data_IF_520269695371
#
_entry.id   IF_520269695371
#
_cell.length_a   1.000
_cell.length_b   1.000
_cell.length_c   1.000
_cell.angle_alpha   90.00
_cell.angle_beta   90.00
_cell.angle_gamma   90.00
#
_symmetry.space_group_name_H-M   'P 1'
#
loop_
_entity.id
_entity.type
_entity.pdbx_description
1 polymer ?
#
# COMPACT_ATOMS: atom_id res chain seq x y z
N UNK A 1 5.06 -0.11 -63.24
CA UNK A 1 4.66 0.51 -62.33
C UNK A 1 6.23 1.18 -61.70
N UNK A 2 6.35 2.42 -61.18
CA UNK A 2 7.67 3.14 -60.76
C UNK A 2 8.40 2.53 -59.80
N UNK A 3 9.88 2.71 -60.22
CA UNK A 3 10.60 2.17 -58.87
C UNK A 3 10.22 2.75 -57.78
N UNK A 4 9.95 4.15 -58.35
CA UNK A 4 10.52 5.43 -57.58
C UNK A 4 9.09 5.20 -56.08
N UNK A 5 7.94 4.91 -56.98
CA UNK A 5 6.51 4.96 -55.77
C UNK A 5 6.68 3.60 -54.98
N UNK A 6 7.47 2.52 -55.69
CA UNK A 6 7.53 1.00 -54.38
C UNK A 6 8.40 1.31 -53.68
N UNK A 7 9.67 2.60 -53.47
CA UNK A 7 10.67 2.57 -52.89
C UNK A 7 10.31 3.55 -51.32
N UNK A 8 9.13 4.62 -51.94
CA UNK A 8 8.31 5.54 -50.97
C UNK A 8 7.65 4.51 -50.05
N UNK A 9 6.86 3.72 -50.53
CA UNK A 9 5.90 2.85 -49.68
C UNK A 9 6.66 1.80 -48.61
N UNK A 10 7.98 1.60 -49.31
CA UNK A 10 8.66 0.64 -48.26
C UNK A 10 9.06 1.47 -47.63
N UNK A 11 9.60 2.86 -47.09
CA UNK A 11 9.96 3.44 -46.65
C UNK A 11 9.27 4.09 -45.53
N UNK A 12 7.96 4.09 -46.22
CA UNK A 12 6.87 4.32 -44.98
C UNK A 12 6.51 3.24 -44.33
N UNK A 13 6.32 2.03 -44.73
CA UNK A 13 5.99 0.80 -44.18
C UNK A 13 6.81 1.26 -42.91
N UNK A 14 8.09 0.94 -43.16
CA UNK A 14 9.13 0.99 -42.39
C UNK A 14 9.02 2.10 -41.40
N UNK A 15 9.17 3.15 -41.46
CA UNK A 15 9.07 4.11 -40.42
C UNK A 15 7.47 3.98 -39.38
N UNK A 16 6.34 3.31 -40.02
CA UNK A 16 5.48 2.81 -39.04
C UNK A 16 5.79 2.15 -38.45
N UNK A 17 6.36 1.00 -38.89
CA UNK A 17 6.37 -0.25 -38.21
C UNK A 17 7.44 -0.08 -36.74
N UNK A 18 8.27 0.77 -37.14
CA UNK A 18 9.64 1.25 -36.41
C UNK A 18 8.74 2.08 -34.83
N UNK A 19 8.27 2.86 -35.87
CA UNK A 19 7.36 3.86 -34.94
C UNK A 19 6.23 3.04 -34.06
N UNK A 20 5.50 2.23 -34.30
CA UNK A 20 4.66 1.12 -33.51
C UNK A 20 5.93 0.07 -32.93
N UNK A 21 6.75 -0.25 -33.26
CA UNK A 21 7.90 -0.66 -32.18
C UNK A 21 8.52 0.22 -31.11
N UNK A 22 8.42 1.09 -31.22
CA UNK A 22 8.86 2.10 -30.31
C UNK A 22 7.97 2.28 -29.05
N UNK A 23 6.79 2.93 -30.03
CA UNK A 23 5.41 3.24 -29.37
C UNK A 23 4.81 1.61 -28.49
N UNK A 24 4.94 0.70 -28.91
CA UNK A 24 5.02 -0.49 -28.22
C UNK A 24 5.61 -1.33 -27.58
N UNK A 25 6.93 -0.64 -26.86
CA UNK A 25 8.17 -0.30 -25.58
C UNK A 25 7.09 -0.78 -24.05
N UNK A 26 6.87 -2.56 -24.22
CA UNK A 26 5.96 -2.45 -22.95
C UNK A 26 6.70 -1.90 -21.55
N UNK A 27 6.43 -1.30 -20.67
CA UNK A 27 6.67 -0.62 -19.90
C UNK A 27 7.61 -2.00 -19.09
N UNK A 28 8.64 -1.35 -18.59
CA UNK A 28 9.54 -2.43 -17.93
C UNK A 28 9.00 -3.02 -16.58
N UNK A 29 8.50 -4.29 -16.77
CA UNK A 29 8.10 -5.14 -15.31
C UNK A 29 8.75 -4.62 -14.40
N UNK A 30 7.76 -4.45 -13.04
CA UNK A 30 8.31 -3.97 -11.86
C UNK A 30 8.38 -5.20 -11.31
N UNK A 31 9.93 -5.93 -11.19
CA UNK A 31 10.51 -6.95 -11.02
C UNK A 31 10.01 -7.25 -9.35
N UNK A 32 9.43 -6.32 -8.75
CA UNK A 32 9.73 -6.47 -7.00
C UNK A 32 8.40 -6.76 -7.07
N UNK A 33 7.37 -5.65 -7.49
CA UNK A 33 5.49 -5.69 -7.14
C UNK A 33 5.23 -7.44 -7.90
N UNK A 34 5.86 -7.53 -8.87
CA UNK A 34 5.54 -8.71 -9.61
C UNK A 34 6.13 -10.44 -8.42
N UNK A 35 7.00 -10.11 -7.76
CA UNK A 35 7.19 -11.03 -7.09
C UNK A 35 6.92 -10.95 -6.19
N UNK A 36 6.70 -10.08 -5.47
CA UNK A 36 5.48 -10.11 -4.27
C UNK A 36 4.03 -10.09 -4.59
N UNK A 37 3.55 -10.34 -5.89
CA UNK A 37 2.39 -10.78 -6.26
C UNK A 37 2.15 -11.97 -6.58
N UNK A 38 3.65 -12.66 -6.88
CA UNK A 38 3.84 -14.56 -6.86
C UNK A 38 4.01 -14.56 -5.08
N UNK A 39 4.34 -14.23 -4.66
CA UNK A 39 4.45 -14.69 -3.11
C UNK A 39 3.33 -14.64 -2.23
N UNK A 40 2.45 -13.34 -2.45
CA UNK A 40 1.27 -13.37 -2.01
C UNK A 40 0.23 -14.36 -2.43
N UNK A 41 0.03 -14.90 -3.71
CA UNK A 41 -0.60 -15.70 -4.38
C UNK A 41 -0.66 -17.09 -3.81
N UNK A 42 1.05 -17.99 -3.17
CA UNK A 42 0.94 -19.08 -2.91
C UNK A 42 0.67 -19.04 -1.16
N UNK A 43 0.75 -17.68 -0.36
CA UNK A 43 0.53 -17.45 0.63
C UNK A 43 -1.12 -17.64 0.67
N UNK A 44 -1.92 -16.84 0.21
CA UNK A 44 -3.04 -17.17 -0.12
C UNK A 44 -3.76 -18.48 -0.54
N UNK A 45 -3.18 -19.38 -1.72
CA UNK A 45 -3.27 -20.02 -1.55
C UNK A 45 -3.58 -21.63 -0.83
N UNK A 46 -2.94 -21.57 0.72
CA UNK A 46 -2.52 -21.96 1.32
C UNK A 46 -3.48 -21.44 3.24
N UNK A 47 -3.79 -20.44 3.19
CA UNK A 47 -4.80 -19.56 4.07
C UNK A 47 -5.80 -19.66 3.85
N UNK A 48 -6.73 -20.46 4.85
CA UNK A 48 -7.83 -20.33 5.40
C UNK A 48 -8.07 -18.91 5.79
N UNK A 49 -9.27 -17.90 5.42
CA UNK A 49 -9.83 -16.70 6.27
C UNK A 49 -8.67 -16.26 6.65
N UNK A 50 -7.21 -15.46 5.70
CA UNK A 50 -5.92 -14.95 6.52
C UNK A 50 -7.02 -13.41 7.10
N UNK A 51 -6.11 -12.93 8.13
CA UNK A 51 -5.42 -11.35 8.27
C UNK A 51 -4.49 -11.10 7.75
N UNK A 52 -4.84 -9.86 6.63
CA UNK A 52 -4.35 -9.08 5.93
C UNK A 52 -3.52 -7.98 6.38
N UNK A 53 -2.33 -7.71 6.27
CA UNK A 53 -1.97 -6.08 6.45
C UNK A 53 -1.37 -5.79 5.20
N UNK A 54 -2.29 -4.65 4.93
CA UNK A 54 -1.95 -4.35 3.28
C UNK A 54 -1.39 -2.35 3.72
N UNK A 55 -0.39 -2.66 2.92
CA UNK A 55 0.29 -1.25 3.00
C UNK A 55 1.35 -0.99 2.31
N UNK A 56 2.44 -0.23 2.35
CA UNK A 56 3.63 0.56 2.06
C UNK A 56 5.02 0.08 2.52
N UNK A 57 5.97 0.55 2.32
CA UNK A 57 7.13 0.09 3.15
C UNK A 57 7.20 -0.24 4.24
N UNK A 58 6.84 0.54 5.15
CA UNK A 58 7.11 -0.12 6.52
C UNK A 58 5.92 -1.31 6.90
N UNK A 59 5.06 -1.57 6.46
CA UNK A 59 4.45 -2.82 6.25
C UNK A 59 4.89 -3.72 5.50
N UNK A 60 5.79 -3.69 4.59
CA UNK A 60 6.48 -4.90 3.76
C UNK A 60 7.41 -5.25 4.63
N UNK A 61 8.12 -4.71 5.56
CA UNK A 61 9.98 -4.46 6.43
C UNK A 61 9.44 -5.28 7.64
N UNK A 62 7.55 -5.21 8.19
CA UNK A 62 7.20 -5.34 9.51
C UNK A 62 7.82 -6.75 9.87
N UNK A 63 7.61 -6.69 11.47
CA UNK A 63 8.19 -8.11 11.85
C UNK A 63 6.36 -9.01 12.26
N UNK A 64 5.97 -9.01 12.13
CA UNK A 64 4.46 -9.03 12.17
C UNK A 64 4.70 -10.91 12.77
N UNK A 65 4.01 -11.03 13.42
CA UNK A 65 3.70 -12.82 13.35
C UNK A 65 3.20 -13.35 12.22
N UNK A 66 3.54 -14.95 12.16
CA UNK A 66 3.32 -15.22 10.96
C UNK A 66 1.06 -16.16 10.52
N UNK A 67 1.27 -15.60 12.63
CA UNK A 67 -0.25 -16.15 12.69
C UNK A 67 -1.00 -15.49 13.82
N UNK A 68 -2.01 -15.18 13.87
CA UNK A 68 -2.68 -14.19 14.80
C UNK A 68 -4.18 -15.13 15.01
N UNK A 69 -4.51 -15.40 16.18
CA UNK A 69 -5.96 -16.37 16.43
C UNK A 69 -6.27 -17.49 15.94
N UNK A 70 -4.80 -18.16 15.53
CA UNK A 70 -5.31 -19.48 14.67
C UNK A 70 -5.85 -19.14 12.95
N UNK A 71 -5.04 -17.98 12.70
CA UNK A 71 -5.16 -17.70 11.34
C UNK A 71 -3.83 -17.30 10.94
N UNK A 72 -3.94 -17.33 9.50
CA UNK A 72 -2.48 -16.90 8.53
C UNK A 72 -2.34 -15.06 8.88
N UNK A 73 -1.35 -14.88 9.37
CA UNK A 73 -1.55 -13.26 9.38
C UNK A 73 -0.64 -12.77 8.00
N UNK A 74 -1.06 -12.15 7.23
CA UNK A 74 -0.44 -12.23 6.11
C UNK A 74 -0.07 -10.37 5.49
N UNK A 75 1.25 -10.32 5.70
CA UNK A 75 2.24 -9.28 4.87
C UNK A 75 1.71 -8.83 3.82
N UNK A 76 0.89 -8.30 2.98
CA UNK A 76 0.68 -7.91 1.73
C UNK A 76 1.48 -6.30 1.97
N UNK A 77 2.26 -5.66 2.12
CA UNK A 77 2.68 -4.30 1.90
C UNK A 77 3.91 -4.39 0.16
N UNK A 78 3.38 -2.94 -0.25
CA UNK A 78 4.55 -2.93 -1.47
C UNK A 78 5.00 -1.66 -0.99
N UNK A 79 6.41 -1.83 -1.62
CA UNK A 79 7.42 -0.77 -1.10
C UNK A 79 6.79 0.77 -1.90
N UNK A 80 6.91 1.81 -1.47
CA UNK A 80 6.74 3.26 -2.38
C UNK A 80 5.08 3.77 -2.74
N UNK A 81 4.34 2.38 -2.01
CA UNK A 81 2.69 2.27 -2.33
C UNK A 81 2.06 3.68 -1.38
N UNK A 82 0.97 3.92 -2.45
CA UNK A 82 0.59 5.19 -0.91
C UNK A 82 -1.17 5.06 -1.78
N UNK A 83 -2.00 5.94 -0.83
CA UNK A 83 -3.14 6.33 -1.04
C UNK A 83 -4.13 5.87 -3.09
N UNK A 84 -2.92 6.64 -3.80
CA UNK A 84 -3.40 6.56 -4.82
C UNK A 84 -3.04 5.54 -6.06
N UNK A 85 -2.01 4.64 -5.17
CA UNK A 85 -1.86 3.43 -5.79
C UNK A 85 -3.07 2.60 -6.02
N UNK A 86 -2.54 1.48 -7.33
CA UNK A 86 -3.77 0.30 -7.20
C UNK A 86 -3.90 -0.74 -6.27
N UNK A 87 -3.18 -0.47 -5.14
CA UNK A 87 -3.53 -1.67 -4.32
C UNK A 87 -4.86 -2.56 -3.99
N UNK A 88 -5.62 -1.51 -4.13
CA UNK A 88 -7.11 -2.27 -4.27
C UNK A 88 -6.75 -3.70 -5.11
N UNK A 89 -6.89 -2.93 -6.52
CA UNK A 89 -6.93 -3.52 -7.70
C UNK A 89 -5.92 -4.98 -7.43
N UNK A 90 -4.44 -4.75 -7.51
CA UNK A 90 -3.80 -5.41 -6.83
C UNK A 90 -3.95 -7.06 -5.74
N UNK A 91 -4.29 -6.47 -4.49
CA UNK A 91 -5.14 -7.13 -3.32
C UNK A 91 -6.33 -8.65 -4.28
N UNK A 92 -7.52 -7.47 -4.80
CA UNK A 92 -8.51 -8.68 -5.25
C UNK A 92 -8.00 -9.28 -6.01
N UNK A 93 -6.93 -9.12 -7.27
CA UNK A 93 -6.32 -10.25 -8.28
C UNK A 93 -5.50 -11.43 -7.41
N UNK A 94 -4.81 -11.08 -6.41
CA UNK A 94 -4.18 -11.99 -6.02
C UNK A 94 -5.20 -13.07 -4.88
N UNK A 95 -5.91 -12.46 -4.08
CA UNK A 95 -7.10 -13.20 -3.01
C UNK A 95 -7.72 -13.82 -4.27
N UNK A 96 -8.24 -13.84 -5.51
CA UNK A 96 -9.35 -14.60 -6.47
C UNK A 96 -10.02 -15.23 -6.24
N UNK A 97 -11.28 -14.21 -5.60
CA UNK A 97 -12.62 -14.46 -5.29
C UNK A 97 -12.40 -14.85 -3.76
N UNK A 98 -11.19 -15.31 -3.01
CA UNK A 98 -11.56 -15.70 -2.05
C UNK A 98 -11.64 -14.33 -0.83
N UNK A 99 -12.14 -14.45 0.32
CA UNK A 99 -12.00 -13.25 1.55
C UNK A 99 -11.39 -13.62 2.97
N UNK A 100 -10.86 -12.78 3.16
CA UNK A 100 -10.54 -12.51 4.85
C UNK A 100 -11.17 -12.26 5.62
N UNK A 101 -10.75 -13.04 6.69
CA UNK A 101 -11.01 -12.21 8.51
C UNK A 101 -11.25 -10.77 8.40
N UNK A 102 -10.01 -10.34 8.16
CA UNK A 102 -9.86 -8.82 8.41
C UNK A 102 -8.66 -8.14 7.13
N UNK A 103 -8.78 -7.01 6.84
CA UNK A 103 -7.60 -6.40 5.78
C UNK A 103 -7.54 -5.13 6.99
N UNK A 104 -6.27 -4.92 7.19
CA UNK A 104 -5.82 -3.87 8.12
C UNK A 104 -5.42 -3.02 6.23
N UNK A 105 -5.30 -1.76 6.71
CA UNK A 105 -5.12 -0.64 6.04
C UNK A 105 -4.04 0.14 6.47
N UNK A 106 -2.61 0.51 5.93
CA UNK A 106 -1.71 0.98 6.76
C UNK A 106 -1.00 1.94 5.82
N UNK A 107 -1.58 2.82 5.63
CA UNK A 107 -1.29 4.17 4.25
C UNK A 107 -1.43 5.67 4.54
N UNK A 108 -0.46 6.36 3.62
CA UNK A 108 -0.31 7.39 3.48
C UNK A 108 0.82 8.48 4.34
N UNK A 109 1.88 7.82 4.55
CA UNK A 109 2.82 7.90 4.69
C UNK A 109 3.69 8.50 3.76
N UNK A 110 3.64 7.80 2.55
CA UNK A 110 3.84 8.57 0.72
C UNK A 110 3.22 9.04 0.31
N UNK A 111 2.33 9.38 0.69
CA UNK A 111 1.26 10.52 0.29
C UNK A 111 1.62 11.81 1.14
N UNK A 112 1.75 12.14 1.81
CA UNK A 112 1.92 12.67 3.15
C UNK A 112 3.84 13.39 2.31
N UNK A 113 4.57 12.02 2.09
CA UNK A 113 6.09 12.70 1.86
C UNK A 113 6.00 13.02 0.08
N UNK A 114 5.05 12.72 -0.74
CA UNK A 114 4.64 13.26 -2.14
C UNK A 114 4.18 14.46 -2.10
N UNK A 115 3.58 15.43 -1.03
CA UNK A 115 2.57 16.37 -0.97
C UNK A 115 1.31 16.27 -1.29
N UNK A 116 0.47 15.70 -1.38
CA UNK A 116 -0.42 15.39 -1.67
C UNK A 116 -1.64 15.99 -1.01
N UNK A 117 -2.78 16.38 -1.16
CA UNK A 117 -3.45 17.78 -0.31
C UNK A 117 -4.59 16.57 0.30
N UNK A 118 -4.74 17.04 1.75
CA UNK A 118 -5.40 16.28 2.37
C UNK A 118 -7.10 15.68 1.52
N UNK A 119 -8.16 16.51 0.61
CA UNK A 119 -8.74 16.11 0.16
C UNK A 119 -8.55 15.11 -0.86
N UNK A 120 -7.93 15.09 -1.69
CA UNK A 120 -7.60 14.14 -2.40
C UNK A 120 -6.76 12.62 -1.43
N UNK A 121 -5.74 12.70 -0.34
CA UNK A 121 -5.45 11.65 -0.20
C UNK A 121 -7.01 10.58 0.70
N UNK A 122 -7.96 11.58 1.63
CA UNK A 122 -9.11 11.27 1.61
C UNK A 122 -10.34 10.82 0.97
N UNK A 123 -10.06 11.05 -1.12
CA UNK A 123 -11.14 10.61 -1.94
C UNK A 123 -10.50 9.24 -2.30
N UNK A 124 -9.12 9.19 -2.13
CA UNK A 124 -8.15 7.86 -2.84
C UNK A 124 -8.44 6.79 -1.31
N UNK A 125 -8.50 7.18 -0.50
CA UNK A 125 -8.60 6.32 0.64
C UNK A 125 -10.02 5.87 0.91
N UNK A 126 -10.65 6.83 0.49
CA UNK A 126 -12.39 6.23 -0.06
C UNK A 126 -12.86 5.42 -0.75
N UNK A 127 -12.05 5.25 -2.00
CA UNK A 127 -11.71 4.74 -2.45
C UNK A 127 -11.30 3.22 -2.70
N UNK A 128 -10.78 3.07 -2.20
CA UNK A 128 -9.55 2.13 -1.56
C UNK A 128 -10.68 1.28 -0.59
N UNK A 129 -11.39 1.70 0.23
CA UNK A 129 -11.86 0.87 1.50
C UNK A 129 -13.28 0.49 0.51
N UNK A 130 -13.51 0.98 -0.55
CA UNK A 130 -15.02 0.71 -1.17
C UNK A 130 -14.67 -0.06 -2.23
N UNK A 131 -13.48 -0.26 -2.97
CA UNK A 131 -12.85 -1.51 -3.09
C UNK A 131 -12.84 -2.95 -2.35
N UNK A 132 -11.93 -2.41 -1.19
CA UNK A 132 -11.91 -3.93 -0.70
C UNK A 132 -13.45 -4.30 0.56
N UNK A 133 -14.33 -3.45 0.27
CA UNK A 133 -15.77 -3.88 1.38
C UNK A 133 -16.00 -5.64 0.83
N UNK A 134 -16.29 -5.60 0.29
CA UNK A 134 -16.34 -7.33 -0.06
C UNK A 134 -15.53 -8.11 0.11
N UNK A 135 -14.35 -7.75 0.55
CA UNK A 135 -12.87 -8.83 0.14
C UNK A 135 -12.67 -9.20 1.72
N UNK A 136 -13.07 -8.56 2.91
CA UNK A 136 -13.05 -8.95 4.23
C UNK A 136 -14.03 -9.43 5.37
N UNK A 137 -14.18 -9.84 5.92
CA UNK A 137 -15.58 -9.27 6.77
C UNK A 137 -15.03 -8.23 7.76
N UNK A 138 -14.13 -7.76 8.17
CA UNK A 138 -14.04 -6.51 8.86
C UNK A 138 -12.92 -5.72 8.17
N UNK A 139 -13.10 -4.39 7.70
CA UNK A 139 -11.73 -3.54 7.18
C UNK A 139 -11.41 -2.46 8.86
N UNK A 140 -9.98 -2.40 8.74
CA UNK A 140 -9.35 -1.54 9.36
C UNK A 140 -8.80 -0.74 8.88
N UNK A 141 -7.98 0.97 9.53
CA UNK A 141 -7.74 1.48 9.29
C UNK A 141 -6.79 1.69 10.34
N UNK A 142 -4.92 1.70 9.96
CA UNK A 142 -4.07 2.17 11.18
C UNK A 142 -3.73 3.63 10.86
N UNK A 143 -3.69 4.45 12.13
CA UNK A 143 -2.57 5.12 11.86
C UNK A 143 -1.48 5.44 11.45
N UNK A 144 -0.72 6.43 10.91
CA UNK A 144 -0.05 6.91 9.97
C UNK A 144 1.40 7.53 11.02
N UNK A 145 2.51 6.68 11.05
CA UNK A 145 3.60 6.89 12.06
C UNK A 145 3.91 8.42 11.48
N UNK A 146 4.74 8.80 12.56
CA UNK A 146 5.43 10.10 12.27
C UNK A 146 6.72 9.80 11.67
N UNK A 147 7.63 11.13 11.20
CA UNK A 147 8.90 11.19 10.63
C UNK A 147 9.68 11.92 11.29
N UNK A 148 11.18 11.52 11.06
CA UNK A 148 12.06 12.10 12.37
C UNK A 148 13.09 12.83 11.25
N UNK A 149 13.68 13.96 11.54
CA UNK A 149 14.33 14.42 10.84
C UNK A 149 16.47 13.97 10.98
N UNK A 150 16.60 12.89 9.79
CA UNK A 150 17.51 12.04 10.25
C UNK A 150 18.15 11.20 8.37
N UNK A 151 18.85 11.66 7.82
CA UNK A 151 19.56 10.74 6.67
C UNK A 151 19.16 12.02 5.70
N UNK A 152 18.02 11.64 5.10
CA UNK A 152 17.79 12.72 3.60
C UNK A 152 16.78 13.87 4.15
N UNK A 153 15.97 13.20 4.88
CA UNK A 153 14.87 14.30 5.61
C UNK A 153 15.33 15.37 6.50
N UNK A 154 15.35 16.59 6.21
CA UNK A 154 15.89 17.69 6.66
C UNK A 154 14.68 18.21 7.13
N UNK A 155 15.49 19.30 8.22
CA UNK A 155 14.08 19.55 8.97
C UNK A 155 12.85 20.11 8.67
N UNK A 156 13.25 20.63 7.04
CA UNK A 156 11.76 21.47 6.65
C UNK A 156 11.16 20.67 6.17
N UNK A 157 12.10 19.54 5.38
CA UNK A 157 10.99 18.32 4.57
C UNK A 157 10.15 17.75 5.80
N UNK A 158 10.79 17.96 7.01
CA UNK A 158 10.03 16.63 7.92
C UNK A 158 9.14 17.49 8.46
N UNK A 159 8.96 18.69 8.92
CA UNK A 159 7.86 20.06 8.86
C UNK A 159 6.80 19.99 8.30
N UNK A 160 6.50 19.98 6.66
CA UNK A 160 5.95 19.87 6.09
C UNK A 160 5.32 18.15 6.07
N UNK A 161 6.20 17.56 6.06
CA UNK A 161 5.16 15.84 5.71
C UNK A 161 4.65 15.63 6.96
N UNK A 162 5.07 15.95 8.30
CA UNK A 162 4.37 15.82 9.85
C UNK A 162 2.92 16.69 9.63
N UNK A 163 2.80 17.91 9.28
CA UNK A 163 1.33 19.01 9.22
C UNK A 163 1.20 18.21 8.00
N UNK A 164 0.97 17.22 7.14
CA UNK A 164 0.43 16.26 6.31
C UNK A 164 -0.02 15.42 6.91
N UNK A 165 0.79 14.46 7.92
CA UNK A 165 0.39 13.24 8.26
C UNK A 165 -0.20 13.56 9.57
N UNK A 166 -0.34 14.71 10.41
CA UNK A 166 -0.98 14.95 11.29
C UNK A 166 -2.87 15.55 10.79
N UNK A 167 -2.78 16.01 9.58
CA UNK A 167 -3.74 16.56 9.10
C UNK A 167 -4.51 15.22 8.65
N UNK A 168 -4.15 14.29 8.12
CA UNK A 168 -4.10 13.27 7.26
C UNK A 168 -4.91 12.05 8.46
N UNK A 169 -4.23 11.82 9.52
CA UNK A 169 -4.45 11.11 11.29
C UNK A 169 -5.66 11.90 11.52
N UNK A 170 -5.58 13.01 11.63
CA UNK A 170 -6.88 13.99 12.22
C UNK A 170 -8.45 13.16 11.40
N UNK A 171 -7.97 12.93 10.09
CA UNK A 171 -9.33 12.85 9.21
C UNK A 171 -9.97 11.30 9.06
N UNK A 172 -8.45 10.15 9.25
CA UNK A 172 -8.79 9.01 9.15
C UNK A 172 -9.57 8.42 10.39
N UNK A 173 -10.36 8.84 11.84
CA UNK A 173 -11.45 8.35 11.73
C UNK A 173 -12.66 8.60 11.57
N UNK A 174 -13.17 9.64 10.99
CA UNK A 174 -14.32 10.37 10.24
C UNK A 174 -14.40 9.26 9.08
N UNK A 175 -13.20 8.98 8.34
CA UNK A 175 -13.37 8.13 6.79
C UNK A 175 -13.44 6.44 7.17
N UNK A 176 -12.78 6.04 8.38
CA UNK A 176 -13.03 4.86 9.06
C UNK A 176 -14.38 4.45 9.17
N UNK A 177 -15.14 5.33 9.93
CA UNK A 177 -16.59 5.45 10.74
C UNK A 177 -17.80 5.67 9.33
N UNK A 178 -17.28 6.44 8.28
CA UNK A 178 -17.82 6.68 6.92
C UNK A 178 -18.33 5.62 6.10
N UNK A 179 -16.60 4.58 5.93
CA UNK A 179 -16.38 3.54 5.70
C UNK A 179 -17.02 2.02 6.35
N UNK A 180 -17.71 2.09 7.24
CA UNK A 180 -17.76 1.02 8.32
C UNK A 180 -16.44 0.01 8.30
N UNK A 181 -15.61 0.98 8.26
CA UNK A 181 -14.12 0.25 9.18
C UNK A 181 -14.60 0.68 10.32
N UNK A 182 -13.19 -0.07 11.19
CA UNK A 182 -12.93 0.29 12.08
C UNK A 182 -11.49 1.19 12.36
N UNK A 183 -11.09 2.27 13.38
CA UNK A 183 -10.13 2.55 13.06
C UNK A 183 -9.10 2.60 14.40
N UNK A 184 -7.60 2.25 14.05
CA UNK A 184 -6.69 1.66 15.51
C UNK A 184 -5.92 2.72 14.97
N UNK A 185 -5.74 3.87 16.27
CA UNK A 185 -5.06 4.54 16.74
C UNK A 185 -3.27 4.38 16.93
N UNK A 186 -2.59 4.68 15.81
CA UNK A 186 -1.15 4.61 16.49
C UNK A 186 -0.67 5.41 17.30
N UNK A 187 -0.44 4.94 18.53
CA UNK A 187 0.39 5.66 19.49
C UNK A 187 1.45 6.52 19.20
N UNK A 188 2.05 7.47 19.81
CA UNK A 188 3.18 7.93 19.69
C UNK A 188 4.34 7.32 19.65
N UNK A 189 5.39 7.29 19.08
CA UNK A 189 6.77 6.49 19.68
C UNK A 189 7.81 7.23 19.86
N UNK A 190 8.67 6.99 20.66
CA UNK A 190 9.46 7.83 21.20
C UNK A 190 10.19 7.61 20.32
N UNK A 191 11.33 9.09 20.06
CA UNK A 191 12.56 9.34 19.32
C UNK A 191 13.87 9.37 20.01
N UNK A 192 14.66 8.16 19.33
CA UNK A 192 14.73 7.45 17.93
C UNK A 192 13.69 6.48 17.31
N UNK A 193 12.96 6.43 16.31
CA UNK A 193 11.94 5.42 16.32
C UNK A 193 12.27 4.76 14.94
N UNK A 194 12.63 5.76 13.96
CA UNK A 194 13.33 5.66 12.42
C UNK A 194 14.80 5.23 11.92
N UNK A 195 14.95 4.68 11.10
CA UNK A 195 16.34 4.10 10.57
C UNK A 195 17.21 5.32 9.55
N UNK A 196 15.77 5.69 8.90
CA UNK A 196 16.32 6.86 8.12
C UNK A 196 15.54 8.32 7.91
N UNK A 197 14.63 8.02 8.92
CA UNK A 197 13.75 9.28 9.27
C UNK A 197 12.57 8.97 8.81
N UNK A 198 12.42 8.12 7.60
CA UNK A 198 11.32 7.30 7.24
C UNK A 198 10.61 5.86 7.57
N UNK A 199 11.57 4.97 7.64
CA UNK A 199 11.31 3.45 8.01
C UNK A 199 11.94 2.90 9.08
N UNK A 200 10.86 2.49 9.78
CA UNK A 200 11.03 2.04 11.15
C UNK A 200 12.09 1.44 11.35
N UNK A 201 12.64 1.58 12.93
CA UNK A 201 13.06 0.62 13.48
C UNK A 201 13.23 -0.16 14.24
N UNK A 202 13.79 -0.83 14.89
CA UNK A 202 13.38 -2.20 15.96
C UNK A 202 12.43 -1.32 16.88
N UNK A 203 12.59 -0.26 17.71
CA UNK A 203 11.46 0.69 18.70
C UNK A 203 10.58 1.14 18.14
N UNK A 204 10.23 1.58 16.94
CA UNK A 204 9.36 1.83 15.80
C UNK A 204 8.47 0.95 15.64
N UNK A 205 8.92 -0.46 15.34
CA UNK A 205 8.15 -1.69 15.00
C UNK A 205 7.36 -2.18 16.15
N UNK A 206 8.12 -1.96 17.44
CA UNK A 206 7.43 -2.48 18.52
C UNK A 206 6.10 -2.07 18.60
N UNK A 207 6.20 -0.47 18.52
CA UNK A 207 4.93 0.42 18.29
C UNK A 207 4.26 0.00 17.45
N UNK A 208 4.26 -0.07 16.38
CA UNK A 208 3.52 -0.28 15.40
C UNK A 208 2.78 -1.47 15.18
N UNK A 209 3.79 -2.56 15.55
CA UNK A 209 3.40 -4.18 15.21
C UNK A 209 2.07 -4.17 16.58
N UNK A 210 2.70 -3.56 17.20
CA UNK A 210 1.30 -3.53 18.47
C UNK A 210 0.06 -3.09 18.43
N UNK A 211 0.18 -2.03 17.61
CA UNK A 211 -1.82 -1.66 17.16
C UNK A 211 -1.55 -1.95 15.94
N UNK A 212 -0.78 -2.76 15.25
CA UNK A 212 -1.65 -3.55 13.86
C UNK A 212 -2.20 -5.29 14.65
N UNK A 213 -1.61 -5.49 15.65
CA UNK A 213 -2.27 -6.97 15.99
C UNK A 213 -3.21 -6.64 16.92
N UNK A 214 -3.72 -5.45 17.57
CA UNK A 214 -5.03 -4.84 18.73
C UNK A 214 -5.71 -4.83 17.57
N UNK A 215 -5.51 -3.48 16.45
CA UNK A 215 -6.23 -3.11 15.20
C UNK A 215 -7.04 -4.49 14.98
N UNK A 216 -6.57 -5.45 14.50
CA UNK A 216 -7.31 -6.54 14.42
C UNK A 216 -7.29 -7.82 14.95
N UNK A 217 -6.90 -7.69 16.17
CA UNK A 217 -8.13 -8.02 17.28
C UNK A 217 -9.63 -8.57 17.10
N UNK A 218 -10.27 -8.03 16.77
CA UNK A 218 -11.73 -7.97 16.58
C UNK A 218 -12.62 -9.05 15.47
N UNK A 219 -11.15 -9.29 15.05
CA UNK A 219 -11.08 -10.50 13.60
C UNK A 219 -11.09 -11.96 14.37
N UNK A 220 -10.24 -11.76 15.63
CA UNK A 220 -10.18 -13.19 16.17
C UNK A 220 -11.38 -13.32 16.96
N UNK A 221 -12.80 -13.06 16.57
CA UNK A 221 -14.31 -13.14 17.50
C UNK A 221 -14.33 -14.19 18.29
N UNK A 222 -15.46 -14.68 19.05
CA UNK A 222 -15.71 -15.59 19.34
C UNK A 222 -16.59 -16.52 18.74
N UNK A 223 -16.04 -17.35 18.35
CA UNK A 223 -16.56 -18.96 17.92
C UNK A 223 -17.82 -19.29 18.92
#
# INVERSE_FOLDING_TARGET
>A
MNVARLSIAVLVVGALFAAYSFLRKEAPVDTHRYTRQVILHYTFSRADHPIIVLGDSNTEASTLPRSLCDRALVNAGLDGASTASDLGTWLLDVLNGRRAAAILVALGTNDALQGREQKEFEANYTSLLAQLKGAADHLVMLGIPSVEVRGRMTADYQAATMRRIDAFNAALPALAEKAGAAFAPLPPMGAPHTIDGLHLDTAGYAVWDAAVIKGVSGACGTH
#
